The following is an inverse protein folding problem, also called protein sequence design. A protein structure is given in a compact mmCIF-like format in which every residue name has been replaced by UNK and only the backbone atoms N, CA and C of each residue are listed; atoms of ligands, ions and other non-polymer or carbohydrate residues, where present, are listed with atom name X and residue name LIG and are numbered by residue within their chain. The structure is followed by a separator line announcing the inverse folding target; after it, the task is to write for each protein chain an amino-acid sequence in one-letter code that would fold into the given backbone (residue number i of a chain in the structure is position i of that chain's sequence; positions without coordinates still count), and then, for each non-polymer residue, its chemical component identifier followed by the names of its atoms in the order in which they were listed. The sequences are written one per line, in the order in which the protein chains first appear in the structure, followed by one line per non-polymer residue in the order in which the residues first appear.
data_IF_264441436451
#
_entry.id   IF_264441436451
#
_cell.length_a   1.000
_cell.length_b   1.000
_cell.length_c   1.000
_cell.angle_alpha   90.00
_cell.angle_beta   90.00
_cell.angle_gamma   90.00
#
_symmetry.space_group_name_H-M   'P 1'
#
loop_
_entity.id
_entity.type
_entity.pdbx_description
1 polymer ?
#
# COMPACT_ATOMS: atom_id res chain seq x y z
N UNK A 1 -21.19 19.53 -9.53
CA UNK A 1 -21.05 20.67 -9.22
C UNK A 1 -21.80 21.26 -8.03
N UNK A 2 -21.69 21.60 -7.00
CA UNK A 2 -22.39 22.15 -6.13
C UNK A 2 -23.87 22.67 -6.23
N UNK A 3 -24.88 22.68 -6.37
CA UNK A 3 -25.93 23.50 -6.68
C UNK A 3 -27.04 24.05 -5.34
N UNK A 4 -26.96 25.26 -5.51
CA UNK A 4 -27.89 25.62 -4.52
C UNK A 4 -29.54 26.33 -5.13
N UNK A 5 -30.96 25.86 -4.75
CA UNK A 5 -31.64 26.02 -5.29
C UNK A 5 -32.06 27.56 -4.46
N UNK A 6 -32.52 28.82 -5.27
CA UNK A 6 -33.27 29.54 -4.39
C UNK A 6 -34.71 29.93 -4.85
N UNK A 7 -35.33 30.36 -3.60
CA UNK A 7 -36.71 31.36 -3.53
C UNK A 7 -36.73 32.00 -3.70
N UNK A 8 -37.44 33.27 -4.73
CA UNK A 8 -36.95 34.78 -4.20
C UNK A 8 -38.69 35.12 -4.29
N UNK A 9 -39.84 34.62 -4.00
CA UNK A 9 -41.06 34.77 -3.86
C UNK A 9 -42.20 33.82 -3.23
N UNK A 10 -41.61 34.18 -1.86
CA UNK A 10 -42.19 33.03 -0.90
C UNK A 10 -43.50 33.39 0.02
N UNK A 11 -43.85 34.59 0.25
CA UNK A 11 -44.84 35.42 1.22
C UNK A 11 -46.06 35.05 0.41
N UNK A 12 -46.57 35.04 -1.14
CA UNK A 12 -47.86 35.38 -1.74
C UNK A 12 -49.28 34.65 -1.61
N UNK A 13 -48.88 33.45 -0.89
CA UNK A 13 -50.04 32.33 -0.17
C UNK A 13 -49.29 31.27 0.26
N UNK A 14 -49.13 30.73 1.50
CA UNK A 14 -48.69 29.32 2.29
C UNK A 14 -47.55 29.36 1.93
N UNK A 15 -46.36 30.14 2.43
CA UNK A 15 -44.44 30.10 2.15
C UNK A 15 -44.50 28.53 2.01
N UNK A 16 -44.50 28.46 3.07
CA UNK A 16 -43.86 27.59 3.84
C UNK A 16 -44.37 26.00 3.59
N UNK A 17 -45.52 25.71 3.29
CA UNK A 17 -46.29 24.73 2.29
C UNK A 17 -45.44 24.85 0.72
N UNK A 18 -45.50 25.70 0.18
CA UNK A 18 -45.14 25.85 -1.53
C UNK A 18 -43.77 25.57 -1.35
N UNK A 19 -42.33 26.01 -0.32
CA UNK A 19 -41.67 25.83 -0.13
C UNK A 19 -41.25 24.32 -0.07
N UNK A 20 -41.80 23.48 0.73
CA UNK A 20 -41.79 22.12 1.57
C UNK A 20 -42.53 20.97 -0.23
N UNK A 21 -43.35 22.06 -0.72
CA UNK A 21 -43.92 21.02 -1.39
C UNK A 21 -43.05 20.92 -2.39
N UNK A 22 -42.31 22.51 -3.12
CA UNK A 22 -41.45 22.25 -3.89
C UNK A 22 -40.02 21.29 -3.83
N UNK A 23 -39.41 21.27 -2.51
CA UNK A 23 -38.55 20.76 -1.89
C UNK A 23 -39.06 19.07 -1.91
N UNK A 24 -40.28 18.68 -2.16
CA UNK A 24 -40.75 17.33 -2.51
C UNK A 24 -40.60 16.87 -3.81
N UNK A 25 -41.37 18.05 -4.53
CA UNK A 25 -41.56 17.74 -6.42
C UNK A 25 -39.55 17.70 -7.03
N UNK A 26 -38.82 18.22 -5.98
CA UNK A 26 -37.45 18.49 -6.83
C UNK A 26 -36.87 17.28 -6.26
N UNK A 27 -36.70 16.88 -5.32
CA UNK A 27 -36.40 15.83 -4.58
C UNK A 27 -36.56 14.77 -4.75
N UNK A 28 -38.03 14.38 -4.83
CA UNK A 28 -38.69 12.96 -5.01
C UNK A 28 -39.38 12.29 -6.60
N UNK A 29 -40.05 13.68 -6.82
CA UNK A 29 -40.32 13.69 -8.10
C UNK A 29 -39.25 13.41 -9.47
N UNK A 30 -38.78 14.89 -9.13
CA UNK A 30 -37.52 15.02 -10.42
C UNK A 30 -36.36 14.18 -9.93
N UNK A 31 -36.43 13.70 -8.59
CA UNK A 31 -35.27 12.68 -8.47
C UNK A 31 -33.73 13.42 -8.24
N UNK A 32 -33.64 14.83 -7.66
CA UNK A 32 -32.73 15.58 -7.89
C UNK A 32 -31.99 15.64 -6.14
N UNK A 33 -32.79 14.62 -4.98
CA UNK A 33 -32.15 14.62 -4.36
C UNK A 33 -30.25 13.81 -4.27
N UNK A 34 -29.89 14.91 -3.33
CA UNK A 34 -28.16 14.97 -3.15
C UNK A 34 -27.90 15.12 -4.37
N UNK A 35 -28.32 16.37 -5.21
CA UNK A 35 -28.17 16.75 -6.11
C UNK A 35 -27.42 17.94 -5.90
N UNK A 36 -29.15 18.20 -5.38
CA UNK A 36 -29.55 19.84 -4.90
C UNK A 36 -28.95 20.15 -3.48
N UNK A 37 -27.86 20.85 -2.58
CA UNK A 37 -26.87 20.46 -1.51
C UNK A 37 -27.77 21.52 -0.40
N UNK A 38 -28.46 23.15 -1.13
CA UNK A 38 -29.10 23.59 0.10
C UNK A 38 -29.95 24.12 -0.68
N UNK A 39 -31.13 24.55 -0.34
CA UNK A 39 -32.92 25.13 -0.43
C UNK A 39 -32.43 26.47 0.10
N UNK A 40 -32.45 27.78 -0.62
CA UNK A 40 -32.22 29.10 -0.11
C UNK A 40 -33.44 30.28 -0.03
N UNK A 41 -33.99 30.67 0.99
CA UNK A 41 -35.40 31.56 0.47
C UNK A 41 -34.74 32.77 0.97
N UNK A 42 -34.87 33.79 -0.42
CA UNK A 42 -34.31 35.01 -0.12
C UNK A 42 -35.41 35.76 -1.03
N UNK A 43 -35.73 37.51 0.19
CA UNK A 43 -36.36 38.39 -0.02
C UNK A 43 -35.32 39.60 0.22
N UNK A 44 -35.37 40.38 -1.07
CA UNK A 44 -33.97 40.94 -1.72
C UNK A 44 -34.56 42.43 -1.45
N UNK A 45 -35.72 42.79 -1.32
CA UNK A 45 -36.81 43.95 -1.24
C UNK A 45 -38.09 43.91 0.03
N UNK A 46 -37.60 44.63 0.22
CA UNK A 46 -39.30 45.00 1.45
C UNK A 46 -40.24 45.26 1.10
N UNK A 47 -41.44 44.54 1.13
CA UNK A 47 -42.76 44.62 0.33
C UNK A 47 -43.73 45.17 1.41
N UNK A 48 -44.94 45.40 0.75
CA UNK A 48 -46.24 45.11 1.96
C UNK A 48 -47.14 44.29 1.59
N UNK A 49 -47.33 42.84 2.34
CA UNK A 49 -48.66 42.37 2.28
C UNK A 49 -49.70 42.50 2.92
N UNK A 50 -50.91 42.39 3.18
CA UNK A 50 -52.18 42.74 3.52
C UNK A 50 -52.07 43.46 4.67
N UNK A 51 -51.13 44.48 4.83
CA UNK A 51 -51.08 45.91 5.27
C UNK A 51 -49.62 45.07 6.26
N UNK A 52 -49.19 44.32 6.28
CA UNK A 52 -47.83 44.60 7.21
C UNK A 52 -46.55 43.96 5.56
N UNK A 53 -45.18 44.75 6.59
CA UNK A 53 -44.48 45.02 6.13
C UNK A 53 -43.60 44.06 6.20
N UNK A 54 -43.14 43.23 5.09
CA UNK A 54 -42.01 41.98 5.05
C UNK A 54 -40.59 42.63 4.82
N UNK A 55 -39.86 42.62 5.61
CA UNK A 55 -38.72 42.61 5.73
C UNK A 55 -37.79 42.08 5.00
N UNK A 56 -36.28 42.73 4.22
CA UNK A 56 -35.20 42.10 3.65
C UNK A 56 -34.97 40.74 4.54
N UNK A 57 -34.51 39.61 3.91
CA UNK A 57 -34.56 38.75 4.81
C UNK A 57 -33.66 37.51 3.99
N UNK A 58 -33.01 36.55 4.66
CA UNK A 58 -32.15 35.17 3.16
C UNK A 58 -30.86 35.71 2.95
N UNK A 59 -30.44 36.70 2.59
CA UNK A 59 -29.44 36.93 1.69
C UNK A 59 -28.43 35.71 2.44
N UNK A 60 -28.28 36.36 3.87
CA UNK A 60 -26.93 36.10 4.85
C UNK A 60 -26.98 34.75 4.50
N UNK A 61 -28.29 34.10 5.05
CA UNK A 61 -28.20 32.21 5.01
C UNK A 61 -27.70 32.01 2.95
N UNK A 62 -28.00 32.24 2.42
CA UNK A 62 -27.70 32.10 0.81
C UNK A 62 -26.48 32.31 0.73
N UNK A 63 -26.11 32.84 1.06
CA UNK A 63 -24.39 33.53 1.03
C UNK A 63 -23.33 32.03 2.20
N UNK A 64 -24.20 31.96 3.22
CA UNK A 64 -23.42 31.34 4.00
C UNK A 64 -23.48 29.44 3.58
N UNK A 65 -24.88 29.19 3.02
CA UNK A 65 -24.50 27.97 2.20
C UNK A 65 -23.85 28.08 1.08
N UNK A 66 -23.68 29.04 0.22
CA UNK A 66 -22.73 29.04 -0.63
C UNK A 66 -20.92 28.64 -0.65
N UNK A 67 -20.79 29.61 0.35
CA UNK A 67 -19.72 29.34 1.12
C UNK A 67 -19.27 27.59 2.08
N UNK A 68 -20.58 27.14 2.00
CA UNK A 68 -20.47 25.81 2.69
C UNK A 68 -20.45 24.89 1.56
N UNK A 69 -20.89 25.13 0.57
CA UNK A 69 -21.01 24.43 -0.36
C UNK A 69 -19.30 24.67 -1.33
N UNK A 70 -19.02 25.50 -1.13
CA UNK A 70 -18.05 25.72 -2.31
C UNK A 70 -16.26 24.92 -1.54
N UNK A 71 -16.58 24.93 0.16
CA UNK A 71 -15.40 24.45 0.68
C UNK A 71 -15.63 22.91 0.76
N UNK A 72 -16.96 22.58 0.84
CA UNK A 72 -16.94 21.32 0.42
C UNK A 72 -16.88 20.91 -0.78
N UNK A 73 -17.05 21.35 -2.41
CA UNK A 73 -16.63 21.31 -3.40
C UNK A 73 -14.53 20.80 -3.20
N UNK A 74 -14.11 21.71 -2.79
CA UNK A 74 -13.03 22.16 -2.99
C UNK A 74 -12.37 20.22 -2.25
N UNK A 75 -12.90 20.39 -0.83
CA UNK A 75 -12.65 19.43 0.10
C UNK A 75 -12.52 17.87 -0.76
N UNK A 76 -13.99 17.57 -1.41
CA UNK A 76 -14.28 16.60 -2.04
C UNK A 76 -13.02 16.47 -3.34
N UNK A 77 -13.23 17.08 -3.59
CA UNK A 77 -11.84 17.63 -5.48
C UNK A 77 -10.51 16.91 -4.62
N UNK A 78 -9.86 17.45 -3.77
CA UNK A 78 -8.73 17.23 -2.75
C UNK A 78 -8.71 16.02 -2.64
N UNK A 79 -9.78 15.08 -1.62
CA UNK A 79 -9.87 14.02 -1.48
C UNK A 79 -10.07 13.05 -2.44
N UNK A 80 -10.57 13.39 -3.24
CA UNK A 80 -10.77 12.36 -4.82
C UNK A 80 -9.58 12.17 -5.19
N UNK A 81 -8.94 13.11 -5.74
CA UNK A 81 -7.44 13.37 -6.02
C UNK A 81 -6.03 12.12 -5.41
N UNK A 82 -6.24 12.02 -4.40
CA UNK A 82 -5.78 11.57 -3.16
C UNK A 82 -5.88 10.15 -2.88
N UNK A 83 -7.30 10.23 -3.00
CA UNK A 83 -7.64 8.33 -3.47
C UNK A 83 -7.08 8.22 -4.81
N UNK A 84 -7.43 8.60 -5.89
CA UNK A 84 -6.71 7.90 -6.61
C UNK A 84 -4.98 7.68 -6.78
N UNK A 85 -4.10 8.81 -6.26
CA UNK A 85 -2.88 9.08 -6.00
C UNK A 85 -2.67 7.66 -5.13
N UNK A 86 -3.34 6.98 -3.94
CA UNK A 86 -3.21 6.04 -3.34
C UNK A 86 -3.82 4.77 -4.09
N UNK A 87 -4.44 5.08 -4.72
CA UNK A 87 -4.84 4.05 -5.38
C UNK A 87 -3.71 3.65 -6.26
N UNK A 88 -2.73 3.95 -7.27
CA UNK A 88 -1.95 4.28 -8.18
C UNK A 88 -1.07 3.75 -7.39
N UNK A 89 -0.49 4.11 -6.18
CA UNK A 89 1.03 3.67 -5.35
C UNK A 89 0.79 1.92 -5.05
N UNK A 90 -0.58 2.14 -4.36
CA UNK A 90 -1.01 0.46 -4.07
C UNK A 90 -0.74 -0.44 -5.64
N UNK A 91 -1.23 -0.61 -6.55
CA UNK A 91 -0.96 -1.07 -7.80
C UNK A 91 0.67 -0.86 -8.04
N UNK A 92 1.26 0.31 -7.56
CA UNK A 92 2.84 -0.01 -7.86
C UNK A 92 3.74 -0.79 -7.34
N UNK A 93 2.62 -0.30 -5.96
CA UNK A 93 3.57 -1.81 -4.55
C UNK A 93 3.34 -2.92 -5.17
N UNK A 94 1.73 -3.54 -5.40
CA UNK A 94 1.85 -4.82 -5.87
C UNK A 94 2.11 -5.20 -7.15
N UNK A 95 2.41 -4.82 -8.02
CA UNK A 95 3.53 -4.73 -8.95
C UNK A 95 5.10 -5.15 -8.82
N UNK A 96 5.68 -4.16 -7.51
CA UNK A 96 7.05 -4.40 -7.41
C UNK A 96 6.86 -5.70 -6.35
N UNK A 97 6.34 -5.93 -5.50
CA UNK A 97 5.52 -7.22 -4.52
C UNK A 97 5.84 -8.94 -5.83
N UNK A 98 4.96 -8.68 -6.79
CA UNK A 98 4.91 -9.80 -7.48
C UNK A 98 6.35 -10.02 -8.54
N UNK A 99 6.76 -8.83 -9.37
CA UNK A 99 8.15 -8.88 -9.39
C UNK A 99 9.22 -9.51 -8.83
N UNK A 100 9.13 -9.20 -7.26
CA UNK A 100 10.12 -9.69 -6.33
C UNK A 100 9.73 -10.86 -6.69
N UNK A 101 8.66 -11.20 -6.39
CA UNK A 101 8.43 -13.36 -6.03
C UNK A 101 9.03 -13.34 -6.94
N UNK A 102 8.80 -13.05 -8.52
CA UNK A 102 9.47 -13.80 -9.15
C UNK A 102 10.93 -13.80 -9.58
N UNK A 103 11.27 -12.97 -9.26
CA UNK A 103 12.64 -13.11 -8.86
C UNK A 103 13.16 -14.41 -8.01
N UNK A 104 12.44 -14.13 -6.92
CA UNK A 104 13.02 -14.93 -5.57
C UNK A 104 12.96 -16.30 -6.07
N UNK A 105 11.79 -16.62 -6.74
CA UNK A 105 11.34 -18.33 -7.36
C UNK A 105 12.76 -18.14 -8.31
N UNK A 106 13.29 -17.54 -9.44
CA UNK A 106 14.03 -17.84 -10.18
C UNK A 106 14.98 -18.16 -9.90
N UNK A 107 15.62 -17.15 -8.92
CA UNK A 107 16.74 -17.20 -7.93
C UNK A 107 17.75 -19.14 -7.11
N UNK A 108 15.56 -18.79 -6.55
CA UNK A 108 15.65 -20.07 -5.64
C UNK A 108 15.68 -21.86 -6.51
N UNK A 109 15.16 -21.80 -7.74
CA UNK A 109 15.25 -22.76 -8.78
C UNK A 109 16.72 -22.59 -9.21
N UNK A 110 17.44 -21.74 -9.61
CA UNK A 110 19.03 -21.48 -9.81
C UNK A 110 19.57 -22.03 -8.49
N UNK A 111 19.62 -22.01 -6.72
CA UNK A 111 19.98 -22.28 -6.36
C UNK A 111 20.15 -23.47 -6.15
N UNK A 112 19.04 -23.76 -6.29
CA UNK A 112 18.24 -25.42 -5.92
C UNK A 112 19.44 -26.27 -7.10
N UNK A 113 19.47 -25.97 -7.92
CA UNK A 113 20.43 -26.39 -9.20
C UNK A 113 21.77 -26.51 -8.79
N UNK A 114 22.04 -25.42 -8.45
CA UNK A 114 23.48 -25.60 -7.95
C UNK A 114 23.67 -26.15 -6.88
N UNK A 115 22.64 -26.45 -5.50
CA UNK A 115 22.56 -27.62 -4.52
C UNK A 115 22.71 -29.10 -4.91
N UNK A 116 22.15 -28.96 -6.29
CA UNK A 116 22.10 -30.49 -6.76
C UNK A 116 23.89 -31.12 -6.58
N UNK A 117 25.08 -30.08 -7.07
CA UNK A 117 26.36 -30.56 -7.03
C UNK A 117 26.42 -31.06 -5.35
N UNK A 118 27.01 -32.81 -5.33
CA UNK A 118 27.53 -33.27 -4.56
C UNK A 118 29.17 -33.00 -3.97
N UNK A 119 29.02 -31.50 -3.66
CA UNK A 119 30.24 -31.06 -2.83
C UNK A 119 30.16 -30.25 -1.49
N UNK A 120 30.43 -31.03 -0.17
CA UNK A 120 29.99 -30.73 1.13
C UNK A 120 30.66 -29.34 0.99
N UNK A 121 30.04 -28.42 1.74
CA UNK A 121 30.14 -26.98 1.68
C UNK A 121 30.52 -25.85 0.58
N UNK A 122 31.27 -26.73 -0.40
CA UNK A 122 31.22 -25.37 -1.48
C UNK A 122 30.15 -25.28 -2.41
N UNK A 123 29.17 -25.51 -2.25
CA UNK A 123 27.88 -25.33 -2.71
C UNK A 123 27.14 -23.89 -2.13
N UNK A 124 27.64 -23.79 -0.73
CA UNK A 124 27.51 -22.24 -0.10
C UNK A 124 28.35 -21.38 -1.00
N UNK A 125 29.47 -21.22 -1.44
CA UNK A 125 30.05 -20.04 -2.18
C UNK A 125 29.65 -20.04 -3.81
N UNK A 126 28.92 -21.19 -4.43
CA UNK A 126 28.11 -21.02 -5.62
C UNK A 126 26.42 -20.24 -5.83
N UNK A 127 26.34 -20.70 -4.69
CA UNK A 127 24.46 -19.96 -4.01
C UNK A 127 24.91 -18.51 -3.61
N UNK A 128 25.66 -18.57 -2.82
CA UNK A 128 25.98 -16.82 -2.64
C UNK A 128 25.85 -15.53 -3.67
N UNK A 129 26.47 -15.89 -4.84
CA UNK A 129 26.49 -14.94 -5.58
C UNK A 129 24.94 -15.03 -6.23
N UNK A 130 24.18 -16.23 -6.41
CA UNK A 130 23.13 -16.01 -6.57
C UNK A 130 22.04 -15.22 -5.95
N UNK A 131 22.15 -15.72 -4.47
CA UNK A 131 20.90 -15.06 -3.53
C UNK A 131 21.57 -13.03 -3.17
N UNK A 132 22.86 -12.91 -3.28
CA UNK A 132 23.43 -11.43 -3.82
C UNK A 132 22.39 -10.51 -5.04
N UNK A 133 22.74 -11.25 -5.56
CA UNK A 133 21.69 -10.87 -7.37
C UNK A 133 20.31 -10.62 -7.26
N UNK A 134 19.78 -11.66 -5.98
CA UNK A 134 18.66 -11.74 -5.93
C UNK A 134 18.04 -10.36 -5.42
N UNK A 135 19.12 -10.36 -4.21
CA UNK A 135 18.52 -9.14 -3.24
C UNK A 135 18.61 -7.84 -3.87
N UNK A 136 19.91 -7.89 -4.71
CA UNK A 136 20.35 -6.67 -5.81
C UNK A 136 18.81 -5.96 -6.78
N UNK A 137 18.58 -7.07 -7.38
CA UNK A 137 17.64 -7.11 -7.93
C UNK A 137 16.12 -7.06 -7.50
N UNK A 138 15.92 -7.37 -6.07
CA UNK A 138 14.75 -6.98 -5.39
C UNK A 138 14.94 -4.82 -4.97
N UNK A 139 15.79 -4.81 -5.18
CA UNK A 139 16.16 -3.31 -4.81
C UNK A 139 15.89 -2.83 -5.82
N UNK A 140 16.26 -2.77 -7.15
CA UNK A 140 15.95 -2.62 -8.54
C UNK A 140 14.59 -2.50 -8.49
N UNK A 141 13.50 -3.32 -8.41
CA UNK A 141 12.24 -3.85 -8.41
C UNK A 141 11.59 -2.57 -7.11
N UNK A 142 11.90 -2.82 -6.34
CA UNK A 142 11.51 -1.65 -5.64
C UNK A 142 11.92 -0.03 -6.00
N UNK A 143 12.78 -0.04 -7.00
CA UNK A 143 12.85 1.69 -7.55
C UNK A 143 13.75 1.97 -6.31
N UNK A 144 14.46 1.62 -5.40
CA UNK A 144 15.65 1.87 -4.53
C UNK A 144 17.10 2.08 -5.18
N UNK A 145 17.42 3.43 -5.04
CA UNK A 145 18.29 4.04 -5.42
C UNK A 145 19.74 4.26 -4.43
N UNK A 146 20.23 3.03 -4.24
CA UNK A 146 21.37 2.37 -3.41
C UNK A 146 22.77 2.86 -4.26
N UNK A 147 23.50 3.58 -3.00
CA UNK A 147 25.07 3.54 -3.32
C UNK A 147 25.49 1.97 -3.30
N UNK A 148 26.28 1.66 -4.15
CA UNK A 148 26.99 0.76 -4.31
C UNK A 148 27.74 -0.08 -3.37
N UNK A 149 28.03 0.87 -2.34
CA UNK A 149 28.49 0.53 -0.97
C UNK A 149 27.71 0.14 0.14
N UNK A 150 26.36 0.93 0.05
CA UNK A 150 25.19 0.73 0.95
C UNK A 150 24.70 -0.85 0.17
N UNK A 151 24.62 -0.60 -1.06
CA UNK A 151 23.68 -1.66 -1.59
C UNK A 151 24.67 -3.23 -0.76
N UNK A 152 25.98 -3.05 -0.87
CA UNK A 152 26.89 -3.83 -0.76
C UNK A 152 26.54 -4.68 0.90
N UNK A 153 26.78 -3.60 1.57
CA UNK A 153 26.69 -3.54 3.17
C UNK A 153 25.67 -4.31 3.76
N UNK A 154 24.02 -3.90 2.53
CA UNK A 154 23.00 -4.33 3.45
C UNK A 154 22.57 -5.91 2.36
N UNK A 155 23.72 -6.54 1.47
CA UNK A 155 23.28 -7.67 1.08
C UNK A 155 24.10 -8.73 2.02
N UNK A 156 25.78 -7.81 2.08
CA UNK A 156 26.27 -8.65 3.42
C UNK A 156 25.58 -8.99 4.79
N UNK A 157 24.99 -7.96 5.27
CA UNK A 157 23.98 -7.98 6.18
C UNK A 157 23.22 -9.31 6.43
N UNK A 158 22.52 -8.97 5.03
CA UNK A 158 21.44 -10.16 5.14
C UNK A 158 21.74 -11.66 5.13
N UNK A 159 23.05 -11.87 3.98
CA UNK A 159 23.70 -13.18 4.28
C UNK A 159 24.54 -13.28 5.04
N UNK A 160 25.01 -12.51 5.93
CA UNK A 160 25.97 -13.05 7.41
C UNK A 160 24.46 -13.30 8.11
N UNK A 161 23.36 -12.66 8.41
CA UNK A 161 22.33 -13.63 9.50
C UNK A 161 22.28 -14.53 9.06
N UNK A 162 22.20 -15.19 7.69
CA UNK A 162 21.52 -16.57 7.32
C UNK A 162 22.96 -17.42 7.54
N UNK A 163 24.34 -17.11 7.46
CA UNK A 163 25.21 -17.77 7.25
C UNK A 163 25.53 -18.45 8.53
N UNK A 164 25.18 -17.35 9.85
CA UNK A 164 24.78 -18.01 11.20
C UNK A 164 23.98 -18.53 11.82
N UNK A 165 23.12 -18.33 10.78
CA UNK A 165 21.60 -19.31 11.32
C UNK A 165 21.80 -21.18 10.56
N UNK A 166 22.57 -21.05 9.50
CA UNK A 166 22.65 -22.13 8.45
C UNK A 166 23.74 -23.03 9.46
N UNK A 167 25.33 -22.32 9.67
CA UNK A 167 26.00 -23.25 10.44
C UNK A 167 25.38 -24.05 11.81
N UNK A 168 24.56 -23.52 12.86
CA UNK A 168 23.56 -24.29 13.59
C UNK A 168 22.95 -25.12 12.86
N UNK A 169 22.19 -25.68 12.02
CA UNK A 169 21.67 -26.38 10.96
C UNK A 169 22.52 -27.80 10.43
N UNK A 170 23.53 -27.02 9.94
CA UNK A 170 24.58 -28.12 9.14
C UNK A 170 25.20 -28.66 10.12
N UNK A 171 25.73 -28.56 11.18
CA UNK A 171 26.42 -29.11 12.31
C UNK A 171 25.52 -30.21 12.49
N UNK A 172 24.33 -29.89 12.88
CA UNK A 172 23.29 -31.45 13.03
C UNK A 172 22.94 -32.75 11.83
N UNK A 173 23.01 -31.84 10.57
CA UNK A 173 22.19 -32.09 9.95
C UNK A 173 23.24 -33.28 8.90
N UNK A 174 24.60 -32.82 8.97
CA UNK A 174 25.26 -32.94 7.98
C UNK A 174 26.09 -34.20 7.12
N UNK A 175 25.74 -34.88 8.10
CA UNK A 175 25.87 -36.51 7.35
C UNK A 175 25.31 -37.31 6.15
N UNK A 176 24.04 -36.36 6.13
CA UNK A 176 23.20 -37.16 4.76
C UNK A 176 24.28 -36.45 3.37
N UNK A 177 24.68 -35.37 3.47
CA UNK A 177 25.15 -35.27 2.08
C UNK A 177 26.19 -35.49 1.53
N UNK A 178 27.08 -37.41 2.25
CA UNK A 178 27.95 -37.87 1.80
C UNK A 178 27.03 -39.41 0.98
N UNK A 179 25.60 -39.33 0.99
CA UNK A 179 25.46 -40.65 0.06
C UNK A 179 25.05 -39.82 -1.41
N UNK A 180 25.51 -40.02 -2.54
CA UNK A 180 25.79 -39.35 -3.86
C UNK A 180 24.20 -38.63 -4.40
N UNK A 181 23.31 -39.94 -4.15
CA UNK A 181 21.70 -39.81 -4.30
C UNK A 181 20.53 -38.99 -3.80
N UNK A 182 20.74 -39.44 -2.34
CA UNK A 182 20.55 -39.24 -1.03
C UNK A 182 20.91 -37.28 -0.81
N UNK A 183 22.10 -37.35 -0.86
CA UNK A 183 22.61 -36.06 -0.81
C UNK A 183 22.50 -34.67 -1.21
N UNK A 184 22.46 -35.39 -3.20
CA UNK A 184 21.90 -34.47 -3.77
C UNK A 184 20.77 -33.92 -4.22
N UNK A 185 19.72 -34.62 -4.08
CA UNK A 185 18.22 -34.45 -4.00
C UNK A 185 18.14 -33.16 -2.52
N UNK A 186 18.73 -33.69 -1.42
CA UNK A 186 18.24 -33.12 -0.08
C UNK A 186 18.92 -31.66 -0.42
N UNK A 187 20.24 -31.71 -0.69
CA UNK A 187 20.90 -30.41 -1.18
C UNK A 187 19.93 -29.58 -1.96
N UNK A 188 20.18 -29.93 -3.48
CA UNK A 188 18.99 -28.71 -4.16
C UNK A 188 17.71 -28.52 -3.52
N UNK A 189 16.82 -29.21 -3.03
CA UNK A 189 15.99 -29.05 -2.41
C UNK A 189 15.76 -28.52 -0.86
N UNK A 190 17.22 -28.11 -0.39
CA UNK A 190 17.64 -27.07 1.02
C UNK A 190 17.95 -26.03 0.58
N UNK A 191 18.13 -25.67 -0.52
CA UNK A 191 19.19 -24.74 -1.20
C UNK A 191 17.93 -23.71 -1.90
N UNK A 192 16.47 -24.71 -2.42
CA UNK A 192 15.54 -23.96 -2.86
C UNK A 192 14.83 -22.98 -1.70
N UNK A 193 14.51 -24.02 -0.57
CA UNK A 193 13.69 -23.71 0.46
C UNK A 193 14.99 -22.09 1.04
N UNK A 194 16.24 -22.58 1.68
CA UNK A 194 16.64 -21.80 2.03
C UNK A 194 16.80 -19.93 1.80
N UNK A 195 16.74 -20.44 -0.51
CA UNK A 195 17.30 -18.93 -0.94
C UNK A 195 15.29 -18.47 -1.05
N UNK A 196 14.40 -19.28 -0.93
CA UNK A 196 12.79 -18.63 -1.18
C UNK A 196 12.99 -17.91 0.32
N UNK A 197 13.14 -18.79 1.14
CA UNK A 197 13.19 -18.26 2.79
C UNK A 197 13.59 -16.86 2.73
N UNK A 198 14.97 -16.26 2.53
CA UNK A 198 15.31 -15.23 2.37
C UNK A 198 14.76 -14.20 2.04
N UNK A 199 14.64 -14.53 0.41
CA UNK A 199 13.98 -13.31 -0.75
C UNK A 199 12.53 -13.18 -0.02
N UNK A 200 11.74 -14.15 0.29
CA UNK A 200 10.63 -13.30 0.77
C UNK A 200 10.57 -12.94 2.75
N UNK A 201 12.23 -13.06 3.18
CA UNK A 201 12.12 -12.42 4.20
C UNK A 201 12.19 -10.95 4.38
N UNK A 202 12.86 -11.04 2.97
CA UNK A 202 13.89 -9.56 2.58
C UNK A 202 12.42 -8.49 1.97
N UNK A 203 11.67 -9.07 1.56
CA UNK A 203 10.56 -8.89 0.48
C UNK A 203 9.31 -8.53 1.60
N UNK A 204 9.42 -9.08 2.82
CA UNK A 204 8.59 -8.14 3.65
C UNK A 204 9.45 -7.28 4.82
N UNK A 205 10.48 -7.30 4.66
CA UNK A 205 11.04 -5.87 5.12
C UNK A 205 11.05 -4.89 4.07
N UNK A 206 10.84 -5.11 2.93
CA UNK A 206 10.66 -4.21 1.74
C UNK A 206 9.16 -3.66 1.65
N UNK A 207 8.24 -4.05 1.47
CA UNK A 207 6.74 -4.48 2.04
C UNK A 207 6.29 -2.97 3.48
N UNK A 208 7.42 -3.35 4.60
CA UNK A 208 7.27 -2.68 5.89
C UNK A 208 8.22 -1.23 5.59
N UNK A 209 8.95 -1.08 4.94
CA UNK A 209 9.82 0.45 4.85
C UNK A 209 8.76 0.84 3.29
N UNK A 210 8.02 0.51 2.91
CA UNK A 210 7.75 1.15 1.64
C UNK A 210 6.25 1.99 2.35
N UNK A 211 6.90 3.28 2.27
CA UNK A 211 5.66 4.57 2.03
C UNK A 211 4.51 4.74 1.55
N UNK A 212 3.62 4.29 1.69
CA UNK A 212 2.02 3.86 0.95
C UNK A 212 1.23 5.73 0.08
N UNK A 213 2.47 6.51 1.11
CA UNK A 213 1.95 7.99 0.89
C UNK A 213 2.89 8.79 -0.28
N UNK A 214 3.97 8.49 -0.20
CA UNK A 214 5.19 8.51 -1.55
C UNK A 214 5.24 7.32 -2.67
N UNK A 215 5.13 5.90 -2.11
CA UNK A 215 5.46 5.08 -2.83
C UNK A 215 7.15 4.52 -3.18
N UNK A 216 7.95 5.03 -1.99
CA UNK A 216 8.84 4.64 -2.38
C UNK A 216 9.73 3.95 -0.87
N UNK A 217 10.25 2.78 -1.01
CA UNK A 217 10.65 2.28 0.06
C UNK A 217 12.16 3.27 0.89
N UNK A 218 11.71 3.33 2.24
CA UNK A 218 12.25 4.53 3.54
C UNK A 218 13.34 3.02 3.74
N UNK A 219 14.13 2.26 4.29
CA UNK A 219 15.21 1.59 4.56
C UNK A 219 15.36 2.76 5.84
N UNK A 220 15.60 2.14 7.24
CA UNK A 220 16.25 3.01 8.17
C UNK A 220 17.94 2.72 7.97
N UNK A 221 18.20 4.21 8.15
CA UNK A 221 19.92 3.97 7.88
C UNK A 221 20.78 3.26 8.60
N UNK A 222 20.17 2.77 9.73
CA UNK A 222 21.03 1.60 10.56
C UNK A 222 21.29 0.59 9.68
N UNK A 223 22.21 -0.35 9.24
CA UNK A 223 21.96 -1.59 8.33
C UNK A 223 21.55 -2.48 10.09
N UNK A 224 22.02 -2.34 11.14
CA UNK A 224 21.86 -3.17 11.96
C UNK A 224 20.11 -3.18 12.75
N UNK A 225 18.98 -2.21 12.04
CA UNK A 225 17.27 -1.92 12.31
C UNK A 225 17.31 -3.01 10.91
N UNK A 226 17.78 -3.25 9.94
CA UNK A 226 17.13 -3.68 9.14
C UNK A 226 18.00 -5.36 8.78
N UNK A 227 18.75 -5.65 9.10
CA UNK A 227 18.95 -6.84 9.99
C UNK A 227 18.42 -7.70 10.94
N UNK A 228 18.07 -6.86 12.03
CA UNK A 228 16.83 -7.40 13.13
C UNK A 228 15.51 -7.82 11.94
N UNK A 229 14.76 -6.65 11.86
CA UNK A 229 13.94 -6.75 10.63
C UNK A 229 13.86 -8.26 9.83
N UNK A 230 14.92 -8.25 8.97
CA UNK A 230 14.73 -9.23 8.56
C UNK A 230 15.16 -10.50 8.99
N UNK A 231 15.48 -10.94 9.87
CA UNK A 231 15.91 -11.76 10.93
C UNK A 231 14.68 -12.35 11.61
N UNK A 232 13.82 -11.38 11.89
CA UNK A 232 12.54 -11.91 13.13
C UNK A 232 11.99 -12.60 11.92
N UNK A 233 12.02 -11.88 10.42
CA UNK A 233 10.97 -12.36 9.66
C UNK A 233 11.04 -13.56 9.09
N UNK A 234 12.47 -13.69 9.19
CA UNK A 234 13.47 -15.06 8.36
C UNK A 234 12.85 -16.10 9.23
N UNK A 235 13.19 -16.03 10.81
CA UNK A 235 12.67 -17.16 11.80
C UNK A 235 11.28 -17.50 12.03
N UNK A 236 10.34 -16.61 11.56
CA UNK A 236 9.28 -16.51 11.78
C UNK A 236 8.46 -17.75 10.32
N UNK A 237 9.42 -17.24 9.39
CA UNK A 237 9.27 -18.28 8.22
C UNK A 237 9.56 -19.58 8.42
N UNK A 238 10.61 -19.51 9.12
CA UNK A 238 11.40 -20.79 9.21
C UNK A 238 10.30 -21.66 9.86
N UNK A 239 9.78 -21.01 11.43
CA UNK A 239 8.87 -22.02 12.57
C UNK A 239 7.25 -21.90 11.47
N UNK A 240 7.00 -21.88 10.79
CA UNK A 240 5.78 -22.29 10.34
C UNK A 240 6.04 -23.14 8.95
N UNK A 241 7.30 -23.41 8.43
CA UNK A 241 7.70 -24.05 7.39
C UNK A 241 7.83 -25.60 8.35
N UNK A 242 8.51 -25.74 10.09
CA UNK A 242 8.39 -26.40 10.54
C UNK A 242 7.01 -27.23 11.17
N UNK A 243 5.76 -26.60 11.14
CA UNK A 243 4.55 -27.19 11.58
C UNK A 243 4.01 -27.30 10.41
N UNK A 244 4.50 -27.08 9.52
CA UNK A 244 3.41 -27.28 8.71
C UNK A 244 4.36 -29.11 7.60
N UNK A 245 5.02 -29.37 8.17
CA UNK A 245 5.65 -30.78 7.81
C UNK A 245 5.76 -32.07 8.81
#
# INVERSE_FOLDING_TARGET
MPTIFVFTNTQEKAGDAFVKKTKEIIDEEWGFKGFIKAYARVNSVAFSFRGMEVPIEGLEELVDETKKCLIEAKKNKQNHFLLIQKANIQARKQAMIDESKTIIHVASGAAGAAGLIPIPFSDALAIAPIQAGMIYKMNDAFGMDLDKSVAASLITGLLGVTAVAQVGRTLVNGFLKFIPVVGSVAGGTTAVIITEGIGFAYLKVLEKCFNDETGEVNLPDEVGMITSLFKENYLNLDTIKKLTQ
#
